data_IF_678712042160
#
_entry.id   IF_678712042160
#
_cell.length_a   1.000
_cell.length_b   1.000
_cell.length_c   1.000
_cell.angle_alpha   90.00
_cell.angle_beta   90.00
_cell.angle_gamma   90.00
#
_symmetry.space_group_name_H-M   'P 1'
#
loop_
_entity.id
_entity.type
_entity.pdbx_description
1 polymer ?
#
# COMPACT_ATOMS: atom_id res chain seq x y z
N UNK A 1 -11.97 11.50 48.61
CA UNK A 1 -11.28 11.41 47.40
C UNK A 1 -11.34 10.40 46.28
N UNK A 2 -12.29 10.79 46.20
CA UNK A 2 -13.30 9.79 44.89
C UNK A 2 -12.50 9.87 43.48
N UNK A 3 -12.34 8.68 43.02
CA UNK A 3 -12.33 8.19 41.91
C UNK A 3 -12.78 8.32 41.25
N UNK A 4 -13.03 9.74 40.52
CA UNK A 4 -13.95 9.90 39.32
C UNK A 4 -12.99 9.62 37.97
N UNK A 5 -13.00 8.44 37.97
CA UNK A 5 -12.98 7.67 36.53
C UNK A 5 -13.75 7.82 36.03
N UNK A 6 -13.73 8.77 34.64
CA UNK A 6 -14.92 8.20 33.71
C UNK A 6 -14.76 7.00 33.12
N UNK A 7 -16.11 6.35 32.87
CA UNK A 7 -15.98 4.74 32.65
C UNK A 7 -15.27 4.94 31.21
N UNK A 8 -14.39 4.22 30.56
CA UNK A 8 -13.64 3.86 29.14
C UNK A 8 -14.98 3.54 28.49
N UNK A 9 -15.43 4.36 27.62
CA UNK A 9 -17.05 3.43 26.95
C UNK A 9 -16.19 2.45 26.41
N UNK A 10 -17.76 1.45 26.58
CA UNK A 10 -16.95 -0.09 25.75
C UNK A 10 -17.33 0.16 24.07
N UNK A 11 -17.44 1.25 23.55
CA UNK A 11 -17.30 1.16 22.13
C UNK A 11 -17.09 2.81 21.75
N UNK A 12 -15.71 2.79 20.68
CA UNK A 12 -15.27 3.78 20.66
C UNK A 12 -16.65 5.06 20.30
N UNK A 13 -16.09 6.09 20.12
CA UNK A 13 -17.22 7.19 19.92
C UNK A 13 -17.38 7.14 18.17
N UNK A 14 -18.90 7.17 17.69
CA UNK A 14 -19.10 7.21 16.26
C UNK A 14 -18.02 7.97 15.22
N UNK A 15 -17.91 9.12 15.80
CA UNK A 15 -17.25 10.19 14.88
C UNK A 15 -15.78 9.38 14.73
N UNK A 16 -14.91 8.99 15.89
CA UNK A 16 -13.50 8.18 15.58
C UNK A 16 -13.92 7.62 14.60
N UNK A 17 -14.81 6.59 14.87
CA UNK A 17 -15.37 5.02 13.66
C UNK A 17 -15.24 5.68 12.74
N UNK A 18 -16.06 6.50 11.99
CA UNK A 18 -16.03 7.58 10.79
C UNK A 18 -14.72 7.89 10.34
N UNK A 19 -13.86 8.58 11.50
CA UNK A 19 -12.53 9.00 10.93
C UNK A 19 -11.75 8.46 10.73
N UNK A 20 -12.06 7.04 11.13
CA UNK A 20 -11.09 6.13 10.78
C UNK A 20 -11.28 5.28 9.50
N UNK A 21 -12.43 5.33 9.16
CA UNK A 21 -13.57 4.51 8.28
C UNK A 21 -12.73 5.50 6.91
N UNK A 22 -12.62 6.69 6.76
CA UNK A 22 -12.73 7.84 6.25
C UNK A 22 -11.13 7.50 5.69
N UNK A 23 -9.91 7.37 7.17
CA UNK A 23 -8.76 6.98 6.56
C UNK A 23 -8.26 5.63 6.22
N UNK A 24 -9.08 4.84 6.04
CA UNK A 24 -9.01 3.17 5.64
C UNK A 24 -9.55 3.41 4.03
N UNK A 25 -10.31 4.00 3.60
CA UNK A 25 -11.10 4.59 2.45
C UNK A 25 -10.07 5.17 1.80
N UNK A 26 -9.16 6.25 1.74
CA UNK A 26 -8.32 6.73 1.46
C UNK A 26 -7.24 5.97 1.62
N UNK A 27 -6.67 4.99 2.41
CA UNK A 27 -5.96 4.05 2.05
C UNK A 27 -5.53 3.19 1.09
N UNK A 28 -6.85 2.80 0.52
CA UNK A 28 -7.54 1.57 -0.26
C UNK A 28 -7.83 2.18 -1.52
N UNK A 29 -8.13 3.46 -1.64
CA UNK A 29 -8.07 4.12 -3.27
C UNK A 29 -6.55 4.53 -3.74
N UNK A 30 -5.59 3.97 -2.97
CA UNK A 30 -4.01 3.75 -3.46
C UNK A 30 -3.40 2.72 -3.50
N UNK A 31 -4.10 1.59 -2.35
CA UNK A 31 -3.63 0.58 -2.05
C UNK A 31 -3.98 -0.45 -2.93
N UNK A 32 -5.07 -0.09 -3.92
CA UNK A 32 -5.54 -0.49 -4.79
C UNK A 32 -5.25 -0.78 -6.10
N UNK A 33 -5.50 0.07 -7.02
CA UNK A 33 -4.45 0.69 -8.04
C UNK A 33 -2.88 -0.24 -8.14
N UNK A 34 -2.04 0.11 -7.07
CA UNK A 34 -1.05 -0.71 -6.83
C UNK A 34 -0.67 -1.95 -7.06
N UNK A 35 -1.78 -2.72 -6.46
CA UNK A 35 -1.88 -4.16 -6.27
C UNK A 35 -2.00 -4.89 -7.58
N UNK A 36 -3.14 -3.83 -8.56
CA UNK A 36 -3.86 -4.40 -9.42
C UNK A 36 -2.58 -4.27 -10.48
N UNK A 37 -1.73 -3.01 -10.67
CA UNK A 37 -0.54 -3.39 -11.21
C UNK A 37 0.48 -4.09 -10.99
N UNK A 38 0.66 -4.23 -9.50
CA UNK A 38 1.84 -5.19 -9.44
C UNK A 38 1.09 -7.19 -10.09
N UNK A 39 -0.23 -7.34 -9.66
CA UNK A 39 -0.86 -8.42 -10.26
C UNK A 39 -0.57 -8.50 -11.90
N UNK A 40 -0.96 -7.66 -12.55
CA UNK A 40 -0.93 -7.15 -13.65
C UNK A 40 0.52 -7.35 -14.48
N UNK A 41 1.50 -7.17 -13.75
CA UNK A 41 2.74 -7.02 -14.45
C UNK A 41 3.40 -8.73 -13.81
N UNK A 42 2.57 -9.22 -12.71
CA UNK A 42 3.22 -10.61 -12.85
C UNK A 42 2.39 -11.43 -13.54
N UNK A 43 0.70 -11.61 -14.08
CA UNK A 43 0.10 -12.29 -15.22
C UNK A 43 1.11 -11.74 -16.68
N UNK A 44 1.31 -10.47 -17.09
CA UNK A 44 2.59 -10.35 -18.07
C UNK A 44 3.36 -11.21 -17.95
N UNK A 45 4.19 -11.30 -16.95
CA UNK A 45 5.65 -11.94 -16.40
C UNK A 45 5.20 -13.87 -16.95
N UNK A 46 3.89 -14.21 -16.49
CA UNK A 46 3.94 -15.74 -16.00
C UNK A 46 3.35 -15.86 -17.52
N UNK A 47 2.39 -14.79 -18.71
CA UNK A 47 1.99 -15.10 -19.33
C UNK A 47 3.63 -15.25 -20.64
N UNK A 48 4.52 -14.34 -20.55
CA UNK A 48 4.82 -14.29 -21.41
C UNK A 48 6.69 -15.37 -21.01
N UNK A 49 6.74 -15.90 -20.26
CA UNK A 49 7.20 -17.45 -19.23
C UNK A 49 7.01 -18.40 -19.57
N UNK A 50 5.01 -18.77 -20.04
CA UNK A 50 4.64 -19.98 -20.53
C UNK A 50 4.14 -19.27 -22.00
N UNK A 51 4.19 -18.80 -22.71
CA UNK A 51 3.40 -18.52 -23.61
C UNK A 51 4.29 -18.38 -25.12
N UNK A 52 5.24 -17.17 -24.98
CA UNK A 52 6.26 -16.41 -25.79
C UNK A 52 7.65 -17.24 -25.90
N UNK A 53 7.86 -17.30 -27.02
CA UNK A 53 8.81 -18.00 -27.54
C UNK A 53 10.01 -16.82 -27.59
N UNK A 54 9.63 -15.62 -26.95
CA UNK A 54 10.76 -14.44 -26.70
C UNK A 54 11.62 -14.94 -25.93
N UNK A 55 11.58 -15.35 -24.90
CA UNK A 55 12.02 -16.21 -24.01
C UNK A 55 13.29 -17.13 -24.47
N UNK A 56 13.21 -17.65 -25.72
CA UNK A 56 14.14 -18.54 -26.01
C UNK A 56 14.25 -18.18 -26.80
N UNK A 57 14.40 -17.38 -27.61
CA UNK A 57 15.15 -16.27 -28.70
C UNK A 57 16.49 -15.62 -27.57
N UNK A 58 17.71 -15.91 -27.95
CA UNK A 58 18.69 -14.28 -27.57
C UNK A 58 18.49 -13.53 -28.00
N UNK A 59 17.63 -11.93 -27.75
CA UNK A 59 17.70 -10.74 -28.27
C UNK A 59 19.18 -10.57 -28.13
N UNK A 60 19.90 -10.55 -29.32
CA UNK A 60 21.24 -10.77 -30.06
C UNK A 60 21.94 -10.11 -29.30
N UNK A 61 22.88 -11.09 -29.06
CA UNK A 61 24.41 -10.93 -28.09
C UNK A 61 23.76 -11.42 -26.66
N UNK A 62 24.00 -12.81 -26.98
CA UNK A 62 23.57 -13.58 -25.59
C UNK A 62 23.41 -13.28 -24.37
N UNK A 63 22.03 -11.97 -24.56
CA UNK A 63 21.52 -11.94 -23.41
C UNK A 63 19.61 -13.14 -23.54
N UNK A 64 19.73 -13.61 -22.31
CA UNK A 64 18.21 -13.98 -22.64
C UNK A 64 17.07 -13.23 -22.31
N UNK A 65 16.06 -13.13 -22.85
CA UNK A 65 14.74 -12.11 -22.59
C UNK A 65 14.25 -12.55 -21.15
N UNK A 66 14.53 -13.27 -20.51
CA UNK A 66 14.25 -13.49 -19.07
C UNK A 66 15.19 -13.04 -18.16
N UNK A 67 16.14 -12.61 -18.49
CA UNK A 67 17.12 -12.38 -17.69
C UNK A 67 16.91 -10.43 -17.50
N UNK A 68 16.49 -10.08 -19.12
CA UNK A 68 16.47 -8.79 -18.56
C UNK A 68 14.65 -8.22 -18.45
N UNK A 69 13.72 -9.31 -18.43
CA UNK A 69 12.68 -9.26 -17.44
C UNK A 69 12.64 -9.07 -16.23
N UNK A 70 13.50 -10.15 -15.87
CA UNK A 70 13.93 -10.35 -14.12
C UNK A 70 14.48 -8.81 -14.05
N UNK A 71 15.96 -8.30 -14.26
CA UNK A 71 15.94 -6.88 -14.38
C UNK A 71 15.34 -6.06 -14.09
N UNK A 72 14.09 -5.99 -15.24
CA UNK A 72 13.15 -4.81 -15.06
C UNK A 72 12.02 -4.97 -13.91
N UNK A 73 12.29 -6.60 -13.37
CA UNK A 73 11.57 -6.83 -11.84
C UNK A 73 12.06 -5.47 -10.29
N UNK A 74 13.15 -5.12 -10.35
CA UNK A 74 13.57 -4.68 -9.58
C UNK A 74 13.50 -3.03 -9.32
N UNK A 75 13.72 -2.66 -10.61
CA UNK A 75 13.18 -0.82 -10.64
C UNK A 75 11.94 -0.89 -10.41
N UNK A 76 10.99 -1.95 -11.03
CA UNK A 76 9.31 -1.50 -10.48
C UNK A 76 8.94 -1.97 -8.67
N UNK A 77 9.83 -2.69 -8.49
CA UNK A 77 9.36 -2.80 -7.05
C UNK A 77 9.84 -2.12 -6.43
N UNK A 78 11.59 -1.35 -6.95
CA UNK A 78 11.68 0.04 -6.10
C UNK A 78 10.62 1.11 -6.32
N UNK A 79 9.97 1.10 -7.65
CA UNK A 79 9.45 2.74 -7.52
C UNK A 79 8.19 2.02 -6.69
N UNK A 80 7.30 1.21 -6.96
CA UNK A 80 6.55 0.56 -6.25
C UNK A 80 6.30 1.17 -4.52
N UNK A 81 7.79 0.61 -3.82
CA UNK A 81 8.13 0.60 -2.72
C UNK A 81 8.10 2.24 -2.55
N UNK A 82 8.81 3.29 -2.79
CA UNK A 82 8.84 4.61 -2.76
C UNK A 82 7.25 5.35 -3.23
N UNK A 83 7.05 4.95 -3.81
CA UNK A 83 5.52 5.52 -4.47
C UNK A 83 5.01 5.09 -3.02
N UNK A 84 4.33 4.10 -2.20
CA UNK A 84 4.23 3.92 -1.12
C UNK A 84 4.53 4.55 0.09
N UNK A 85 6.08 4.22 0.19
CA UNK A 85 6.28 5.35 1.33
C UNK A 85 5.57 6.90 1.45
N UNK A 86 6.00 7.18 0.19
CA UNK A 86 5.66 8.40 -0.12
C UNK A 86 4.44 8.81 0.31
N UNK A 87 3.40 8.12 0.24
CA UNK A 87 1.85 8.37 0.59
C UNK A 87 1.73 8.09 2.13
N UNK A 88 2.36 6.96 2.21
CA UNK A 88 2.43 6.57 3.85
C UNK A 88 2.32 7.26 4.86
N UNK A 89 3.51 7.95 4.75
CA UNK A 89 3.96 9.58 5.30
C UNK A 89 2.57 10.50 5.66
N UNK A 90 1.41 10.61 4.32
CA UNK A 90 0.60 11.18 4.85
C UNK A 90 -0.79 10.52 5.59
N UNK A 91 -0.56 9.38 5.22
CA UNK A 91 -1.81 8.66 6.10
C UNK A 91 -1.11 8.64 7.85
N UNK A 92 0.15 8.58 8.26
CA UNK A 92 0.79 8.89 9.49
C UNK A 92 0.64 10.19 10.16
N UNK A 93 0.24 11.45 8.75
CA UNK A 93 0.06 12.38 9.09
C UNK A 93 -1.10 12.61 10.11
N UNK A 94 -2.45 12.11 8.94
CA UNK A 94 -3.80 12.14 9.51
C UNK A 94 -4.12 10.82 10.70
N UNK A 95 -3.91 10.40 10.60
CA UNK A 95 -4.07 8.96 11.78
C UNK A 95 -3.38 10.09 13.05
N UNK A 96 -2.42 10.88 13.42
CA UNK A 96 -2.10 11.56 14.51
C UNK A 96 -3.20 13.09 14.69
N UNK A 97 -3.14 13.12 13.41
CA UNK A 97 -4.31 14.37 13.60
C UNK A 97 -5.66 13.83 14.29
N UNK A 98 -6.26 12.74 14.17
CA UNK A 98 -7.14 12.00 14.67
C UNK A 98 -6.99 11.98 15.94
N UNK A 99 -5.70 11.22 16.10
CA UNK A 99 -5.67 11.24 17.52
C UNK A 99 -5.42 12.17 18.51
N UNK A 100 -5.04 13.49 17.91
CA UNK A 100 -4.69 14.40 18.25
C UNK A 100 -6.10 15.42 19.15
N UNK A 101 -6.93 15.12 18.02
CA UNK A 101 -8.64 15.60 18.33
C UNK A 101 -9.22 14.92 19.57
N UNK A 102 -9.05 13.89 19.20
CA UNK A 102 -10.12 13.04 20.37
C UNK A 102 -9.05 12.67 22.09
N UNK A 103 -7.74 13.01 21.62
CA UNK A 103 -7.15 12.91 22.65
C UNK A 103 -7.20 14.81 23.15
N UNK A 104 -7.64 15.43 22.57
CA UNK A 104 -8.07 16.95 23.39
C UNK A 104 -9.75 16.81 24.16
N UNK A 105 -10.46 16.20 23.25
CA UNK A 105 -11.47 15.96 23.71
C UNK A 105 -12.09 15.36 25.16
N UNK A 106 -10.75 14.03 25.42
CA UNK A 106 -10.58 13.52 26.38
C UNK A 106 -10.13 14.00 27.55
N UNK A 107 -9.79 15.40 27.74
CA UNK A 107 -9.39 16.21 28.62
C UNK A 107 -9.75 17.47 29.39
#
# INVERSE_FOLDING_TARGET
MSDDATPIPSAPPPELVAAADGLVRERLRFGIPITVVGLGFYLVVAATAGFTGVLHGELGGGMSATLLLLMLLIPLVWVLTLLYRRRADRWDARAEQIRAEFAEDLR
#
